data_IF_490173115462
#
_entry.id   IF_490173115462
#
_cell.length_a   1.000
_cell.length_b   1.000
_cell.length_c   1.000
_cell.angle_alpha   90.00
_cell.angle_beta   90.00
_cell.angle_gamma   90.00
#
_symmetry.space_group_name_H-M   'P 1'
#
loop_
_entity.id
_entity.type
_entity.pdbx_description
1 polymer ?
#
# COMPACT_ATOMS: atom_id res chain seq x y z
N UNK A 1 -9.63 -31.43 -11.39
CA UNK A 1 -8.73 -31.53 -10.15
C UNK A 1 -8.65 -31.12 -8.77
N UNK A 2 -8.27 -32.00 -7.62
CA UNK A 2 -8.92 -31.68 -7.13
C UNK A 2 -8.14 -30.08 -6.23
N UNK A 3 -8.79 -29.04 -6.16
CA UNK A 3 -7.73 -27.57 -5.73
C UNK A 3 -6.26 -27.92 -4.55
N UNK A 4 -5.05 -27.44 -4.86
CA UNK A 4 -4.22 -27.72 -3.48
C UNK A 4 -4.67 -27.08 -2.50
N UNK A 5 -4.06 -27.18 -1.17
CA UNK A 5 -4.85 -26.78 -0.41
C UNK A 5 -3.54 -25.21 0.05
N UNK A 6 -3.83 -24.02 0.05
CA UNK A 6 -2.85 -22.65 0.45
C UNK A 6 -3.53 -22.40 1.90
N UNK A 7 -2.45 -22.19 2.56
CA UNK A 7 -2.28 -21.26 3.82
C UNK A 7 -2.02 -19.51 3.87
N UNK A 8 -3.09 -18.65 4.01
CA UNK A 8 -2.21 -17.04 3.87
C UNK A 8 -2.64 -16.57 5.25
N UNK A 9 -1.67 -16.45 5.73
CA UNK A 9 -1.76 -15.87 7.11
C UNK A 9 -0.96 -14.20 7.30
N UNK A 10 -1.98 -13.52 8.16
CA UNK A 10 -1.63 -12.33 7.90
C UNK A 10 -1.93 -12.01 9.64
N UNK A 11 -1.28 -10.30 9.79
CA UNK A 11 -1.33 -10.03 11.09
C UNK A 11 -1.59 -8.57 11.10
N UNK A 12 -1.78 -7.54 9.85
CA UNK A 12 -1.93 -6.37 9.15
C UNK A 12 -1.23 -6.31 7.93
N UNK A 13 -1.38 -5.21 7.16
CA UNK A 13 -1.47 -5.22 5.50
C UNK A 13 -2.70 -5.54 5.13
N UNK A 14 -3.85 -5.65 5.73
CA UNK A 14 -5.21 -6.88 5.00
C UNK A 14 -5.80 -6.12 3.96
N UNK A 15 -5.39 -4.54 3.90
CA UNK A 15 -6.21 -3.85 2.73
C UNK A 15 -5.53 -3.80 1.39
N UNK A 16 -3.89 -4.61 1.50
CA UNK A 16 -3.13 -5.12 0.08
C UNK A 16 -3.54 -6.51 -0.03
N UNK A 17 -4.29 -7.59 1.07
CA UNK A 17 -4.45 -9.01 0.69
C UNK A 17 -6.13 -9.20 0.44
N UNK A 18 -6.58 -7.97 0.41
CA UNK A 18 -8.67 -8.26 0.51
C UNK A 18 -8.42 -8.26 -1.02
N UNK A 19 -7.83 -7.24 -1.81
CA UNK A 19 -7.46 -7.36 -3.27
C UNK A 19 -7.33 -8.39 -4.44
N UNK A 20 -6.63 -9.52 -3.45
CA UNK A 20 -6.06 -10.41 -4.15
C UNK A 20 -6.91 -12.11 -4.03
N UNK A 21 -7.38 -12.31 -2.63
CA UNK A 21 -7.08 -13.42 -1.37
C UNK A 21 -8.29 -13.86 -2.39
N UNK A 22 -9.55 -13.35 -2.58
CA UNK A 22 -11.27 -13.84 -3.62
C UNK A 22 -10.26 -14.33 -4.70
N UNK A 23 -9.57 -13.82 -5.76
CA UNK A 23 -9.27 -14.18 -6.84
C UNK A 23 -8.11 -15.46 -6.76
N UNK A 24 -7.07 -15.47 -5.85
CA UNK A 24 -6.42 -16.79 -5.22
C UNK A 24 -7.70 -18.23 -5.14
N UNK A 25 -8.67 -18.35 -5.06
CA UNK A 25 -9.76 -19.29 -4.68
C UNK A 25 -9.79 -19.85 -5.90
N UNK A 26 -9.47 -19.29 -7.15
CA UNK A 26 -10.26 -19.77 -8.41
C UNK A 26 -9.19 -20.73 -8.85
N UNK A 27 -7.98 -21.28 -8.37
CA UNK A 27 -6.55 -22.12 -8.35
C UNK A 27 -6.69 -22.63 -7.31
N UNK A 28 -6.41 -21.87 -6.36
CA UNK A 28 -6.33 -22.61 -4.75
C UNK A 28 -7.57 -22.83 -3.94
N UNK A 29 -7.33 -24.15 -2.88
CA UNK A 29 -8.42 -23.71 -2.04
C UNK A 29 -7.60 -23.25 -1.06
N UNK A 30 -7.99 -21.58 -0.51
CA UNK A 30 -7.53 -20.87 0.65
C UNK A 30 -8.02 -21.22 1.59
N UNK A 31 -7.14 -21.22 2.26
CA UNK A 31 -7.38 -20.85 4.30
C UNK A 31 -7.08 -20.00 4.44
N UNK A 32 -7.40 -18.93 5.01
CA UNK A 32 -6.88 -17.66 5.56
C UNK A 32 -7.15 -17.36 7.13
N UNK A 33 -5.54 -17.58 7.73
CA UNK A 33 -5.51 -17.00 8.63
C UNK A 33 -5.16 -15.75 9.08
N UNK A 34 -5.80 -14.97 9.74
CA UNK A 34 -5.90 -13.33 10.34
C UNK A 34 -5.75 -13.66 12.10
N UNK A 35 -4.60 -13.24 12.33
CA UNK A 35 -4.28 -12.58 13.74
C UNK A 35 -4.41 -11.05 13.88
N UNK A 36 -5.84 -10.87 14.51
CA UNK A 36 -6.35 -9.83 14.86
C UNK A 36 -6.06 -8.98 15.85
N UNK A 37 -5.51 -7.95 15.67
CA UNK A 37 -4.79 -6.95 16.56
C UNK A 37 -6.10 -5.87 16.97
N UNK A 38 -6.55 -5.68 18.05
CA UNK A 38 -7.50 -4.70 18.60
C UNK A 38 -7.33 -3.12 18.09
N UNK A 39 -6.33 -2.87 17.47
CA UNK A 39 -5.97 -1.63 17.55
C UNK A 39 -6.04 -1.46 15.49
N UNK A 40 -6.71 -2.62 14.80
CA UNK A 40 -6.57 -2.76 13.42
C UNK A 40 -8.03 -2.19 13.26
N UNK A 41 -7.75 -1.68 12.29
CA UNK A 41 -9.47 -0.85 11.29
C UNK A 41 -10.42 -1.82 10.81
N UNK A 42 -10.20 -2.70 10.49
CA UNK A 42 -10.86 -3.97 10.69
C UNK A 42 -11.08 -4.81 11.64
N UNK A 43 -12.23 -5.33 11.97
CA UNK A 43 -12.89 -5.84 12.90
C UNK A 43 -13.12 -7.63 12.58
N UNK A 44 -13.83 -8.10 13.42
CA UNK A 44 -13.86 -9.54 13.14
C UNK A 44 -15.76 -9.57 12.15
N UNK A 45 -16.18 -9.28 12.42
CA UNK A 45 -17.08 -8.67 11.65
C UNK A 45 -17.31 -8.33 10.02
N UNK A 46 -16.28 -7.63 9.89
CA UNK A 46 -15.50 -7.55 8.44
C UNK A 46 -15.18 -8.46 8.06
N UNK A 47 -14.29 -9.01 8.53
CA UNK A 47 -13.67 -10.50 8.23
C UNK A 47 -14.63 -11.48 7.66
N UNK A 48 -15.74 -11.73 8.53
CA UNK A 48 -16.53 -12.69 8.40
C UNK A 48 -17.96 -12.21 7.10
N UNK A 49 -18.12 -10.95 7.14
CA UNK A 49 -18.60 -10.77 5.54
C UNK A 49 -18.29 -10.74 4.48
N UNK A 50 -16.91 -10.33 4.59
CA UNK A 50 -15.55 -9.98 3.21
C UNK A 50 -15.78 -11.49 2.71
N UNK A 51 -15.72 -12.86 3.25
CA UNK A 51 -15.91 -14.35 3.16
C UNK A 51 -17.22 -14.86 2.73
N UNK A 52 -18.40 -14.43 3.25
CA UNK A 52 -19.27 -15.00 3.11
C UNK A 52 -19.72 -15.49 1.93
N UNK A 53 -19.83 -14.59 1.00
CA UNK A 53 -19.43 -14.93 -0.67
C UNK A 53 -18.80 -15.87 -1.61
N UNK A 54 -17.71 -16.16 -0.77
CA UNK A 54 -16.77 -16.48 -1.29
C UNK A 54 -15.90 -18.27 -0.78
N UNK A 55 -15.53 -18.91 -1.44
CA UNK A 55 -14.90 -20.52 -0.99
C UNK A 55 -13.44 -19.92 -0.22
N UNK A 56 -13.04 -19.10 0.12
CA UNK A 56 -11.79 -18.67 1.56
C UNK A 56 -12.27 -19.25 2.94
N UNK A 57 -11.95 -20.40 3.35
CA UNK A 57 -11.97 -20.59 4.82
C UNK A 57 -11.08 -19.58 5.69
N UNK A 58 -12.07 -19.01 6.64
CA UNK A 58 -11.74 -17.84 7.55
C UNK A 58 -11.01 -18.53 8.83
N UNK A 59 -10.17 -18.14 9.38
CA UNK A 59 -9.43 -19.03 10.65
C UNK A 59 -9.01 -17.27 11.60
N UNK A 60 -9.88 -16.84 12.46
CA UNK A 60 -9.81 -15.58 13.37
C UNK A 60 -9.05 -16.37 14.50
N UNK A 61 -7.95 -15.57 14.77
CA UNK A 61 -7.11 -15.49 15.73
C UNK A 61 -6.83 -14.07 16.62
N UNK A 62 -8.01 -13.63 17.73
CA UNK A 62 -7.45 -12.03 18.31
C UNK A 62 -6.56 -12.26 19.04
N UNK A 63 -5.84 -11.19 19.14
CA UNK A 63 -4.65 -10.93 20.27
C UNK A 63 -4.83 -10.05 21.06
N UNK A 64 -5.50 -10.61 22.49
CA UNK A 64 -5.65 -10.29 23.28
C UNK A 64 -4.08 -9.93 24.30
N UNK A 65 -2.80 -9.98 23.85
CA UNK A 65 -1.98 -9.70 24.49
C UNK A 65 -0.98 -8.97 24.15
N UNK A 66 0.55 -8.54 24.46
CA UNK A 66 1.56 -8.31 23.77
C UNK A 66 2.20 -8.94 22.98
N UNK A 67 2.46 -8.80 21.93
CA UNK A 67 3.26 -9.55 21.00
C UNK A 67 4.68 -10.85 21.71
N UNK A 68 4.92 -9.75 22.77
CA UNK A 68 6.26 -10.79 23.29
C UNK A 68 5.76 -11.55 24.33
N UNK A 69 4.50 -11.87 24.95
CA UNK A 69 4.24 -12.24 25.92
C UNK A 69 4.50 -13.71 25.81
N UNK A 70 4.08 -14.88 27.06
CA UNK A 70 3.75 -16.30 26.38
C UNK A 70 2.69 -16.69 25.90
N UNK A 71 1.53 -15.96 26.65
CA UNK A 71 0.14 -15.74 25.89
C UNK A 71 0.32 -15.78 24.24
N UNK A 72 0.65 -14.55 23.76
CA UNK A 72 1.20 -14.40 22.07
C UNK A 72 1.83 -15.38 21.65
N UNK A 73 3.07 -16.10 22.17
CA UNK A 73 3.20 -17.70 21.88
C UNK A 73 2.56 -18.80 21.93
N UNK A 74 1.51 -18.94 22.46
CA UNK A 74 0.87 -19.94 22.97
C UNK A 74 -0.08 -19.78 21.70
N UNK A 75 -0.41 -18.53 21.40
CA UNK A 75 -1.60 -18.45 20.29
C UNK A 75 -0.95 -18.79 18.96
N UNK A 76 0.15 -18.48 18.62
CA UNK A 76 1.43 -18.51 17.16
C UNK A 76 1.33 -20.27 17.38
N UNK A 77 1.60 -20.98 18.56
CA UNK A 77 1.88 -22.54 18.58
C UNK A 77 0.52 -23.26 17.90
N UNK A 78 -1.02 -22.33 18.72
CA UNK A 78 -2.00 -23.36 18.01
C UNK A 78 -2.17 -22.97 16.77
N UNK A 79 -1.69 -21.51 16.39
CA UNK A 79 -2.01 -21.36 14.74
C UNK A 79 -1.49 -22.21 14.11
N UNK A 80 0.07 -22.16 14.33
CA UNK A 80 0.60 -23.34 13.45
C UNK A 80 0.21 -24.88 13.53
N UNK A 81 -0.17 -25.25 14.82
CA UNK A 81 -0.79 -26.66 14.92
C UNK A 81 -2.00 -27.26 13.71
N UNK A 82 -2.66 -25.67 13.90
CA UNK A 82 -4.10 -25.90 12.89
C UNK A 82 -3.41 -26.01 11.29
N UNK A 83 -2.84 -25.23 11.39
CA UNK A 83 -1.94 -24.95 10.27
C UNK A 83 -1.58 -26.66 9.62
N UNK A 84 -0.67 -27.20 10.86
CA UNK A 84 -0.12 -28.70 10.20
C UNK A 84 -1.31 -29.61 9.87
N UNK A 85 -2.29 -29.36 10.66
CA UNK A 85 -3.43 -30.16 10.15
C UNK A 85 -4.18 -30.30 8.60
N UNK A 86 -3.92 -29.00 8.20
CA UNK A 86 -4.57 -28.90 6.98
C UNK A 86 -3.34 -29.53 6.00
N UNK A 87 -2.43 -30.17 5.87
CA UNK A 87 -1.18 -30.14 4.95
C UNK A 87 -1.11 -29.51 3.82
N UNK A 88 -1.14 -28.16 4.13
CA UNK A 88 -0.83 -26.96 2.77
C UNK A 88 0.04 -27.41 2.15
N UNK A 89 0.04 -27.13 0.61
CA UNK A 89 0.88 -27.00 -0.46
C UNK A 89 2.22 -26.28 -0.29
N UNK A 90 1.70 -24.64 0.33
CA UNK A 90 2.45 -23.95 0.61
C UNK A 90 1.86 -22.75 2.05
N UNK A 91 2.63 -22.32 2.52
CA UNK A 91 2.30 -20.89 3.49
C UNK A 91 2.76 -19.93 3.02
N UNK A 92 1.90 -18.91 2.64
CA UNK A 92 2.27 -17.61 2.21
C UNK A 92 1.97 -16.74 3.70
N UNK A 93 2.79 -15.81 3.77
CA UNK A 93 2.78 -14.94 4.96
C UNK A 93 3.26 -13.18 5.18
N UNK A 94 3.13 -12.17 5.22
CA UNK A 94 3.09 -11.04 5.93
C UNK A 94 3.68 -10.46 7.28
N UNK A 95 3.18 -11.76 7.94
CA UNK A 95 3.47 -11.34 9.10
C UNK A 95 4.95 -11.67 9.65
N UNK A 96 5.51 -10.74 10.98
CA UNK A 96 6.70 -11.13 11.25
C UNK A 96 7.16 -11.16 13.04
N UNK A 97 7.63 -11.75 13.70
CA UNK A 97 7.83 -11.78 15.20
C UNK A 97 8.68 -12.62 15.45
N UNK A 98 8.86 -12.77 16.86
CA UNK A 98 10.07 -13.74 16.99
C UNK A 98 9.56 -15.53 17.14
N UNK A 99 8.25 -15.61 17.42
CA UNK A 99 8.10 -16.85 17.72
C UNK A 99 7.00 -17.83 16.55
N UNK A 100 6.98 -17.09 15.69
CA UNK A 100 6.33 -17.54 14.19
C UNK A 100 7.82 -18.20 13.53
N UNK A 101 8.87 -17.58 13.39
CA UNK A 101 9.91 -18.68 12.86
C UNK A 101 10.48 -19.85 13.43
N UNK A 102 10.46 -19.94 14.93
CA UNK A 102 10.79 -20.61 15.75
C UNK A 102 9.72 -22.02 15.25
N UNK A 103 8.57 -21.82 15.89
CA UNK A 103 7.43 -22.95 15.64
C UNK A 103 7.16 -23.14 14.31
N UNK A 104 7.64 -22.52 12.92
CA UNK A 104 7.21 -22.49 12.02
C UNK A 104 8.50 -23.64 11.88
N UNK A 105 9.87 -23.40 11.84
CA UNK A 105 10.62 -24.47 11.95
C UNK A 105 10.72 -25.81 12.54
N UNK A 106 9.73 -25.86 13.58
CA UNK A 106 9.57 -26.94 14.60
C UNK A 106 8.86 -28.19 13.83
N UNK A 107 7.20 -27.20 13.46
CA UNK A 107 6.02 -27.75 12.77
C UNK A 107 5.78 -28.49 11.37
N UNK A 108 6.52 -27.08 10.84
CA UNK A 108 6.06 -26.92 9.42
C UNK A 108 7.16 -27.02 8.44
N UNK A 109 8.27 -27.53 8.77
CA UNK A 109 9.80 -27.14 8.10
C UNK A 109 9.95 -27.75 6.46
N UNK A 110 8.71 -28.90 6.63
CA UNK A 110 8.58 -29.24 5.25
C UNK A 110 7.68 -29.08 4.33
N UNK A 111 6.97 -27.66 5.06
CA UNK A 111 6.03 -27.21 4.01
C UNK A 111 6.44 -26.02 3.36
N UNK A 112 6.61 -25.36 1.88
CA UNK A 112 7.39 -24.31 1.43
C UNK A 112 6.69 -22.73 2.31
N UNK A 113 7.40 -21.94 2.54
CA UNK A 113 7.23 -20.73 3.07
C UNK A 113 7.75 -19.46 2.10
N UNK A 114 6.49 -18.98 1.74
CA UNK A 114 6.73 -17.53 1.14
C UNK A 114 6.34 -16.27 1.94
N UNK A 115 7.01 -15.39 2.21
CA UNK A 115 7.24 -14.12 2.78
C UNK A 115 7.19 -13.46 1.77
N UNK A 116 5.97 -12.39 2.21
CA UNK A 116 5.75 -11.30 1.74
C UNK A 116 6.69 -9.96 2.51
N UNK A 117 7.31 -8.77 1.40
CA UNK A 117 8.34 -8.06 2.36
C UNK A 117 7.54 -7.00 1.48
N UNK A 118 7.41 -6.08 2.44
CA UNK A 118 6.78 -4.64 2.65
C UNK A 118 7.92 -3.82 2.28
N UNK A 119 8.37 -3.78 3.11
CA UNK A 119 10.12 -2.72 3.22
C UNK A 119 10.91 -3.55 3.63
N UNK A 120 12.18 -3.42 2.78
CA UNK A 120 13.51 -4.48 2.49
C UNK A 120 14.32 -3.79 3.40
N UNK A 121 14.52 -2.47 3.79
CA UNK A 121 15.07 -1.49 4.73
C UNK A 121 13.82 -0.78 5.55
N UNK A 122 13.72 -0.64 6.67
CA UNK A 122 13.24 0.46 7.53
C UNK A 122 13.44 1.80 6.84
N UNK A 123 12.07 2.55 6.74
CA UNK A 123 12.18 4.29 6.65
C UNK A 123 13.33 4.52 7.30
N UNK A 124 13.59 5.65 6.35
CA UNK A 124 14.51 6.97 7.69
C UNK A 124 14.64 7.44 8.54
N UNK A 125 13.15 7.52 8.72
CA UNK A 125 12.23 8.81 9.73
C UNK A 125 11.95 7.41 11.20
N UNK A 126 11.98 6.13 11.04
CA UNK A 126 11.54 4.85 12.05
C UNK A 126 12.65 4.43 12.50
N UNK A 127 12.76 4.96 13.84
CA UNK A 127 13.87 4.73 14.80
C UNK A 127 12.92 2.98 15.27
N UNK A 128 13.83 1.90 14.38
CA UNK A 128 12.59 0.76 14.12
C UNK A 128 13.56 0.11 15.50
N UNK A 129 12.84 -0.21 16.39
CA UNK A 129 13.12 -1.69 17.89
C UNK A 129 14.19 -2.90 17.59
N UNK A 130 15.69 -2.81 18.20
CA UNK A 130 16.17 -4.13 17.79
C UNK A 130 15.64 -4.76 17.87
N UNK A 131 14.85 -5.40 18.63
CA UNK A 131 14.01 -6.94 18.59
C UNK A 131 13.22 -6.79 17.14
N UNK A 132 12.55 -5.50 16.41
CA UNK A 132 12.25 -6.19 15.26
C UNK A 132 13.17 -6.44 14.16
N UNK A 133 14.33 -5.50 14.59
CA UNK A 133 15.19 -6.16 13.42
C UNK A 133 15.97 -7.68 13.58
N UNK A 134 16.01 -7.99 14.43
CA UNK A 134 16.47 -9.32 14.93
C UNK A 134 14.92 -10.33 14.61
N UNK A 135 14.13 -9.53 14.60
CA UNK A 135 12.63 -10.61 14.39
C UNK A 135 12.72 -10.83 13.23
N UNK A 136 13.24 -9.82 11.87
CA UNK A 136 13.22 -9.16 10.53
C UNK A 136 14.20 -10.53 9.81
N UNK A 137 15.08 -10.56 10.61
CA UNK A 137 16.62 -11.08 10.46
C UNK A 137 16.46 -12.72 10.46
N UNK A 138 15.10 -13.10 11.69
CA UNK A 138 15.33 -14.55 11.65
C UNK A 138 13.77 -15.02 10.94
N UNK A 139 13.08 -14.17 10.35
CA UNK A 139 11.87 -14.47 9.46
C UNK A 139 12.48 -14.86 8.31
N UNK A 140 13.64 -13.61 7.37
CA UNK A 140 14.15 -14.10 6.72
C UNK A 140 15.19 -14.76 6.27
N UNK A 141 15.57 -15.66 7.74
CA UNK A 141 16.19 -17.30 7.48
C UNK A 141 15.96 -18.22 7.37
N UNK A 142 13.95 -17.64 7.58
CA UNK A 142 13.33 -19.43 7.35
C UNK A 142 12.90 -19.39 6.05
N UNK A 143 12.41 -18.22 6.07
CA UNK A 143 11.37 -18.25 3.84
C UNK A 143 12.21 -19.31 3.52
N UNK A 144 11.38 -19.90 2.24
CA UNK A 144 12.18 -19.81 0.80
C UNK A 144 12.39 -19.27 0.39
N UNK A 145 11.22 -18.99 -0.07
CA UNK A 145 10.98 -17.18 -1.16
C UNK A 145 10.43 -16.04 -0.84
N UNK A 146 10.66 -14.71 -1.86
CA UNK A 146 10.20 -13.72 -0.61
C UNK A 146 9.23 -13.29 -2.27
N UNK A 147 8.40 -12.42 -1.50
CA UNK A 147 7.38 -11.29 -2.71
C UNK A 147 8.04 -10.45 -2.08
N UNK A 148 8.03 -9.25 -3.83
CA UNK A 148 8.18 -8.16 -3.06
C UNK A 148 6.74 -7.19 -3.90
N UNK A 149 6.66 -5.92 -3.33
CA UNK A 149 5.80 -5.31 -4.20
C UNK A 149 5.58 -4.20 -5.49
N UNK A 150 7.06 -3.84 -4.98
CA UNK A 150 7.78 -2.79 -5.88
C UNK A 150 8.74 -2.81 -6.52
N UNK A 151 9.45 -2.84 -7.53
CA UNK A 151 10.35 -3.22 -7.96
C UNK A 151 11.65 -2.48 -7.68
N UNK A 152 11.38 -1.34 -7.04
CA UNK A 152 12.64 -0.84 -6.65
C UNK A 152 12.91 -1.50 -5.43
N UNK A 153 11.84 -2.00 -4.54
CA UNK A 153 12.03 -2.81 -3.65
C UNK A 153 12.56 -4.89 -3.74
N UNK A 154 12.07 -4.74 -4.72
CA UNK A 154 13.12 -6.16 -5.48
C UNK A 154 14.08 -6.26 -6.01
N UNK A 155 14.76 -4.77 -6.76
CA UNK A 155 16.16 -5.06 -7.04
C UNK A 155 17.13 -4.69 -5.70
N UNK A 156 16.61 -3.90 -4.27
CA UNK A 156 17.37 -3.86 -3.28
C UNK A 156 17.26 -4.83 -2.31
N UNK A 157 16.15 -6.19 -2.62
CA UNK A 157 16.21 -7.21 -1.95
C UNK A 157 17.50 -8.25 -2.68
N UNK A 158 17.13 -8.06 -3.88
CA UNK A 158 18.50 -8.81 -4.96
C UNK A 158 19.73 -8.39 -4.73
N UNK A 159 19.90 -6.91 -4.49
CA UNK A 159 21.20 -6.95 -4.24
C UNK A 159 21.61 -7.08 -2.85
N UNK A 160 20.67 -6.60 -1.66
CA UNK A 160 21.38 -7.15 -0.11
C UNK A 160 21.42 -8.77 0.04
N UNK A 161 20.40 -9.50 -0.76
CA UNK A 161 20.41 -10.82 -0.62
C UNK A 161 20.34 -11.41 -2.09
N UNK A 162 21.84 -11.66 -2.40
CA UNK A 162 21.75 -12.31 -4.03
C UNK A 162 21.50 -13.66 -3.83
N UNK A 163 21.83 -14.33 -3.12
CA UNK A 163 21.51 -15.87 -2.73
C UNK A 163 20.24 -16.21 -2.20
N UNK A 164 19.02 -15.35 -2.16
CA UNK A 164 17.74 -15.60 -1.94
C UNK A 164 16.87 -15.23 -3.15
N UNK A 165 15.85 -16.48 -3.11
CA UNK A 165 15.13 -16.51 -4.43
C UNK A 165 13.95 -15.37 -4.12
N UNK A 166 13.14 -14.69 -4.71
CA UNK A 166 12.82 -13.89 -4.88
C UNK A 166 11.77 -13.33 -6.34
N UNK A 167 10.58 -13.17 -6.31
CA UNK A 167 9.33 -12.55 -7.47
C UNK A 167 9.02 -11.16 -7.01
N UNK A 168 8.87 -10.74 -8.15
CA UNK A 168 8.05 -9.31 -7.98
C UNK A 168 6.55 -9.52 -8.47
N UNK A 169 5.64 -9.14 -7.78
CA UNK A 169 4.02 -9.31 -7.61
C UNK A 169 3.11 -7.75 -8.13
N UNK A 170 4.06 -7.25 -7.57
CA UNK A 170 3.66 -5.80 -7.50
C UNK A 170 2.32 -5.96 -6.37
N UNK A 171 1.34 -4.82 -6.17
CA UNK A 171 0.08 -4.63 -5.60
C UNK A 171 -0.91 -3.84 -6.23
N UNK A 172 -2.19 -4.53 -6.10
CA UNK A 172 -3.51 -4.66 -6.76
C UNK A 172 -3.82 -3.01 -6.45
N UNK A 173 -4.55 -1.93 -7.32
CA UNK A 173 -5.51 -1.31 -7.24
C UNK A 173 -6.37 -1.50 -6.16
N UNK A 174 -6.67 -0.71 -5.49
CA UNK A 174 -7.96 -0.46 -4.30
C UNK A 174 -9.19 0.34 -4.88
N UNK A 175 -9.97 -0.81 -4.62
CA UNK A 175 -11.59 -0.48 -5.29
C UNK A 175 -12.39 0.01 -4.13
N UNK A 176 -12.92 1.02 -4.18
CA UNK A 176 -14.02 1.51 -3.27
C UNK A 176 -15.05 1.99 -3.98
N UNK A 177 -15.63 1.30 -5.01
CA UNK A 177 -16.93 1.66 -6.19
C UNK A 177 -16.74 2.71 -7.09
N UNK A 178 -18.12 2.94 -7.69
CA UNK A 178 -18.02 4.27 -8.43
C UNK A 178 -18.41 5.31 -7.95
N UNK A 179 -18.45 6.69 -8.09
CA UNK A 179 -18.36 7.87 -8.03
C UNK A 179 -19.77 7.89 -8.21
N UNK A 180 -20.75 8.96 -6.84
CA UNK A 180 -21.97 9.33 -7.74
C UNK A 180 -22.21 10.29 -8.20
N UNK A 181 -20.76 11.29 -7.89
CA UNK A 181 -20.76 12.59 -8.79
C UNK A 181 -20.23 12.15 -9.97
N UNK A 182 -20.66 13.52 -11.14
CA UNK A 182 -19.90 13.34 -12.32
C UNK A 182 -18.27 14.41 -12.15
N UNK A 183 -17.09 13.88 -12.77
CA UNK A 183 -16.09 14.38 -12.71
C UNK A 183 -16.88 16.01 -12.73
N UNK A 184 -16.25 16.79 -12.01
CA UNK A 184 -16.11 18.24 -12.30
C UNK A 184 -15.69 18.75 -13.28
N UNK A 185 -16.02 19.59 -14.02
CA UNK A 185 -16.37 20.88 -14.89
C UNK A 185 -15.59 21.71 -14.21
N UNK A 186 -14.47 22.57 -14.08
CA UNK A 186 -13.83 23.25 -13.59
C UNK A 186 -13.56 24.97 -13.83
N UNK A 187 -13.81 24.98 -14.75
CA UNK A 187 -14.23 26.25 -15.45
C UNK A 187 -12.66 27.04 -15.81
N UNK A 188 -11.72 25.99 -15.76
CA UNK A 188 -10.14 26.27 -15.47
C UNK A 188 -9.17 26.27 -14.34
N UNK A 189 -10.10 25.89 -13.25
CA UNK A 189 -9.63 26.01 -11.84
C UNK A 189 -9.38 24.26 -11.76
N UNK A 190 -7.98 24.16 -11.34
CA UNK A 190 -7.52 22.73 -11.52
C UNK A 190 -7.61 22.53 -10.09
N UNK A 191 -7.83 20.94 -9.85
CA UNK A 191 -8.31 20.82 -8.18
C UNK A 191 -7.18 19.47 -7.43
N UNK A 192 -6.29 19.68 -7.09
CA UNK A 192 -5.31 19.40 -6.58
C UNK A 192 -5.54 18.34 -5.26
N UNK A 193 -5.44 16.86 -5.28
CA UNK A 193 -5.53 15.97 -3.90
C UNK A 193 -4.48 15.50 -2.94
N UNK A 194 -4.00 16.08 -2.30
CA UNK A 194 -3.57 14.87 -0.79
C UNK A 194 -4.12 13.80 -0.03
N UNK A 195 -3.85 12.71 -0.04
CA UNK A 195 -5.03 11.93 0.47
C UNK A 195 -4.08 10.90 1.28
N UNK A 196 -4.75 10.80 2.89
CA UNK A 196 -4.16 9.74 3.03
C UNK A 196 -3.43 10.78 4.16
N UNK A 197 -2.94 9.55 5.31
CA UNK A 197 -2.38 10.11 6.39
C UNK A 197 -1.00 11.19 6.30
N UNK A 198 -1.27 12.35 7.04
CA UNK A 198 -0.10 13.18 6.87
C UNK A 198 1.05 13.37 8.18
N UNK A 199 2.28 12.67 7.81
CA UNK A 199 2.86 12.64 7.85
C UNK A 199 4.48 13.23 7.37
N UNK A 200 5.41 13.45 8.62
CA UNK A 200 6.57 14.03 7.63
C UNK A 200 7.18 13.63 6.78
N UNK A 201 7.28 12.47 6.62
CA UNK A 201 7.50 11.86 5.47
C UNK A 201 7.14 12.14 4.01
N UNK A 202 5.70 12.43 4.32
CA UNK A 202 5.03 12.06 3.16
C UNK A 202 4.90 13.91 2.63
N UNK A 203 5.72 14.90 3.14
CA UNK A 203 5.60 15.86 2.83
C UNK A 203 4.84 16.69 2.64
N UNK A 204 3.55 17.30 3.35
CA UNK A 204 2.92 17.78 3.73
C UNK A 204 3.84 19.06 3.84
N UNK A 205 4.42 19.81 4.86
CA UNK A 205 5.14 20.58 4.94
C UNK A 205 5.67 21.91 3.51
N UNK A 206 5.97 20.56 2.48
CA UNK A 206 6.75 21.12 1.56
C UNK A 206 5.66 21.53 0.52
N UNK A 207 4.76 20.26 0.42
CA UNK A 207 3.53 21.00 -0.32
C UNK A 207 3.11 22.58 -0.51
N UNK A 208 2.55 22.54 1.29
CA UNK A 208 1.91 23.61 1.70
C UNK A 208 3.13 24.94 1.67
N UNK A 209 4.31 24.88 1.61
CA UNK A 209 5.22 25.56 1.56
C UNK A 209 5.32 26.23 -0.12
N UNK A 210 5.83 24.74 -1.18
CA UNK A 210 5.39 25.14 -2.32
C UNK A 210 4.16 26.00 -3.20
N UNK A 211 3.27 25.59 -2.17
CA UNK A 211 1.96 26.28 -2.80
C UNK A 211 1.75 27.59 -2.55
N UNK A 212 2.26 28.05 -1.57
CA UNK A 212 2.16 29.37 -1.15
C UNK A 212 3.35 29.87 -1.89
N UNK A 213 4.21 29.74 -2.39
CA UNK A 213 5.21 30.44 -3.19
C UNK A 213 4.70 30.38 -4.47
N UNK A 214 3.96 29.22 -5.07
CA UNK A 214 3.14 29.48 -6.01
C UNK A 214 1.88 30.76 -6.02
N UNK A 215 1.40 31.00 -4.76
CA UNK A 215 0.38 31.78 -4.97
C UNK A 215 0.76 33.32 -4.84
N UNK A 216 2.13 33.18 -3.86
CA UNK A 216 2.62 34.29 -3.86
C UNK A 216 3.15 35.15 -5.07
N UNK A 217 3.30 34.10 -5.80
CA UNK A 217 3.67 34.41 -7.60
C UNK A 217 2.58 34.91 -8.47
N UNK A 218 1.11 35.27 -7.97
CA UNK A 218 0.51 35.53 -8.54
C UNK A 218 -0.32 34.21 -9.52
N UNK A 219 -0.04 32.86 -9.43
CA UNK A 219 -0.58 32.09 -9.76
C UNK A 219 -2.29 31.15 -9.49
N UNK A 220 -2.91 31.17 -9.52
CA UNK A 220 -4.53 31.44 -8.72
C UNK A 220 -5.70 30.63 -9.30
N UNK A 221 -5.13 29.52 -10.39
CA UNK A 221 -5.66 28.50 -11.09
C UNK A 221 -5.60 27.04 -10.34
N UNK A 222 -5.26 27.21 -9.19
CA UNK A 222 -4.88 25.53 -8.61
C UNK A 222 -5.75 25.97 -7.56
N UNK A 223 -6.39 24.92 -6.91
CA UNK A 223 -6.87 24.58 -5.36
C UNK A 223 -6.12 23.46 -4.75
N UNK A 224 -6.09 22.85 -3.52
CA UNK A 224 -5.69 22.08 -2.43
C UNK A 224 -6.41 21.85 -2.04
N UNK A 225 -6.54 19.99 -1.59
CA UNK A 225 -7.31 19.36 -0.90
C UNK A 225 -6.56 18.45 -0.25
N UNK A 226 -6.87 18.66 1.16
CA UNK A 226 -5.84 17.71 2.21
C UNK A 226 -6.93 16.70 2.91
N UNK A 227 -6.84 15.01 2.26
CA UNK A 227 -8.34 14.69 3.12
C UNK A 227 -6.93 13.02 3.52
N UNK A 228 -6.89 13.12 5.23
CA UNK A 228 -6.47 12.45 6.13
C UNK A 228 -6.19 13.16 7.60
N UNK A 229 -5.81 11.89 8.87
CA UNK A 229 -5.43 12.52 9.37
C UNK A 229 -4.22 12.71 10.19
N UNK A 230 -3.82 13.64 10.79
CA UNK A 230 -2.58 13.87 11.51
C UNK A 230 -2.04 13.24 12.16
N UNK A 231 -0.60 12.46 11.65
CA UNK A 231 0.35 11.59 12.50
C UNK A 231 0.42 12.16 13.92
N UNK A 232 0.92 13.47 14.26
CA UNK A 232 1.13 14.16 15.09
C UNK A 232 0.55 15.28 15.43
N UNK A 233 0.14 16.49 16.43
CA UNK A 233 -0.54 17.52 16.36
C UNK A 233 0.92 18.82 16.02
N UNK A 234 1.94 17.91 16.63
CA UNK A 234 3.08 19.22 16.54
C UNK A 234 3.72 19.32 15.01
N UNK A 235 3.12 18.38 14.24
CA UNK A 235 3.29 18.62 12.43
C UNK A 235 2.55 19.31 12.10
N UNK A 236 0.92 18.87 12.56
CA UNK A 236 0.12 19.73 12.26
C UNK A 236 0.21 21.36 12.42
N UNK A 237 0.40 21.40 13.85
CA UNK A 237 0.78 22.93 13.94
C UNK A 237 1.98 23.45 12.94
N UNK A 238 3.25 22.95 12.77
CA UNK A 238 3.87 23.33 11.94
C UNK A 238 3.50 23.42 10.53
N UNK A 239 2.50 22.68 9.64
CA UNK A 239 1.93 22.85 8.54
C UNK A 239 0.94 23.81 8.79
N UNK A 240 -0.16 24.11 9.03
CA UNK A 240 -0.90 25.02 9.43
C UNK A 240 -0.19 26.75 9.58
N UNK A 241 0.70 26.53 10.03
CA UNK A 241 1.17 27.84 10.47
C UNK A 241 1.78 28.49 9.20
N UNK A 242 2.25 27.74 8.39
CA UNK A 242 2.41 28.06 7.02
C UNK A 242 2.03 28.65 5.91
N UNK A 243 0.61 28.32 6.07
CA UNK A 243 -0.51 28.77 5.31
C UNK A 243 -0.87 30.49 5.19
N UNK A 244 -1.29 31.01 4.16
CA UNK A 244 -1.25 32.67 4.11
C UNK A 244 -2.28 32.81 3.51
N UNK A 245 -2.55 32.24 2.54
CA UNK A 245 -3.75 32.07 1.46
C UNK A 245 -5.08 30.96 2.44
N UNK A 246 -5.90 31.14 2.87
CA UNK A 246 -6.42 30.04 3.11
C UNK A 246 -7.63 29.67 2.15
N UNK A 247 -7.91 30.25 1.57
CA UNK A 247 -9.03 30.58 0.55
C UNK A 247 -9.08 29.23 -0.74
N UNK A 248 -7.34 28.91 -0.83
CA UNK A 248 -7.05 28.48 -2.23
C UNK A 248 -6.93 26.96 -1.36
N UNK A 249 -7.02 26.64 0.05
CA UNK A 249 -7.58 25.35 0.68
C UNK A 249 -8.80 24.43 1.07
N UNK A 250 -8.87 23.00 0.88
CA UNK A 250 -9.73 22.32 1.61
C UNK A 250 -9.17 21.06 2.54
N UNK A 251 -9.71 21.46 3.81
CA UNK A 251 -9.03 20.68 4.84
C UNK A 251 -9.83 19.88 5.31
N UNK A 252 -9.42 18.33 5.38
CA UNK A 252 -10.62 17.10 6.21
C UNK A 252 -9.35 16.28 6.68
N UNK A 253 -9.26 16.92 7.97
CA UNK A 253 -8.20 15.88 8.96
C UNK A 253 -9.01 15.20 9.51
N UNK A 254 -10.15 14.21 8.87
CA UNK A 254 -10.49 13.48 9.62
C UNK A 254 -10.57 12.02 9.35
N UNK A 255 -10.90 11.02 9.48
CA UNK A 255 -11.12 9.91 9.13
C UNK A 255 -11.80 9.84 7.91
N UNK A 256 -11.51 9.25 6.34
CA UNK A 256 -12.27 9.57 5.40
C UNK A 256 -13.00 7.67 5.36
N UNK A 257 -14.08 7.66 5.11
CA UNK A 257 -14.80 6.70 5.30
C UNK A 257 -14.90 6.44 3.79
N UNK A 258 -14.93 5.03 3.70
CA UNK A 258 -14.69 4.01 2.46
C UNK A 258 -15.54 4.65 1.00
N UNK A 259 -16.91 4.78 1.68
CA UNK A 259 -17.95 5.21 0.38
C UNK A 259 -17.58 6.65 0.17
N UNK A 260 -16.63 7.20 0.77
CA UNK A 260 -16.73 8.55 -0.02
C UNK A 260 -15.81 8.74 -0.55
N UNK A 261 -14.21 7.91 -0.80
CA UNK A 261 -13.41 7.26 -1.66
C UNK A 261 -13.99 7.64 -3.11
N UNK A 262 -14.28 7.28 -3.63
CA UNK A 262 -14.79 7.28 -5.26
C UNK A 262 -15.08 8.81 -5.02
N UNK A 263 -15.95 9.41 -4.63
CA UNK A 263 -16.48 10.87 -4.46
C UNK A 263 -15.57 11.88 -4.86
N UNK A 264 -14.74 11.56 -3.50
CA UNK A 264 -13.04 12.63 -3.18
C UNK A 264 -12.44 12.85 -4.54
N UNK A 265 -12.10 11.03 -5.21
CA UNK A 265 -11.72 11.57 -6.25
C UNK A 265 -11.71 11.52 -7.72
N UNK A 266 -13.42 11.90 -7.91
CA UNK A 266 -13.89 12.02 -9.00
C UNK A 266 -14.29 13.48 -8.87
N UNK A 267 -13.98 14.40 -7.74
CA UNK A 267 -13.93 15.65 -7.48
C UNK A 267 -12.50 16.36 -7.80
N UNK A 268 -11.84 15.80 -8.00
CA UNK A 268 -10.31 16.50 -7.97
C UNK A 268 -9.51 15.81 -9.58
N UNK A 269 -9.02 16.69 -9.88
CA UNK A 269 -8.07 16.54 -11.02
C UNK A 269 -6.58 16.00 -11.14
N UNK A 270 -6.02 16.41 -9.96
CA UNK A 270 -4.65 15.69 -9.16
C UNK A 270 -4.31 15.36 -8.36
N UNK A 271 -3.55 13.86 -8.23
CA UNK A 271 -3.44 13.79 -6.41
C UNK A 271 -1.58 13.87 -6.59
N UNK A 272 -1.32 14.39 -5.51
CA UNK A 272 -0.13 14.82 -5.42
C UNK A 272 0.61 13.92 -3.89
N UNK A 273 1.57 13.73 -4.50
CA UNK A 273 2.45 12.99 -3.97
C UNK A 273 3.89 13.12 -3.11
N UNK A 274 3.86 14.59 -2.46
CA UNK A 274 4.84 15.40 -2.38
C UNK A 274 5.82 14.38 -0.82
N UNK A 275 6.50 12.98 -1.16
CA UNK A 275 7.02 12.23 -0.30
C UNK A 275 7.97 12.16 -0.65
N UNK A 276 8.99 12.23 0.77
CA UNK A 276 10.32 12.46 0.77
C UNK A 276 10.90 10.98 0.65
N UNK A 277 10.10 10.03 1.21
CA UNK A 277 10.59 8.69 1.14
C UNK A 277 9.31 7.47 0.54
N UNK A 278 9.19 6.76 0.02
CA UNK A 278 8.59 6.25 -0.57
C UNK A 278 8.90 4.49 -0.83
N UNK A 279 8.72 3.50 -0.40
CA UNK A 279 8.79 2.33 -0.74
C UNK A 279 7.39 1.50 -1.59
N UNK A 280 6.38 2.28 -1.10
CA UNK A 280 4.69 1.16 -1.41
C UNK A 280 4.06 2.53 -1.35
N UNK A 281 3.36 3.17 -1.85
CA UNK A 281 1.84 3.89 -1.20
C UNK A 281 0.44 2.98 -1.62
N UNK A 282 -0.57 3.11 -0.57
CA UNK A 282 -1.61 2.34 -0.33
C UNK A 282 -2.62 3.63 -0.89
N UNK A 283 -2.03 5.04 -1.30
CA UNK A 283 -3.11 5.58 -1.70
C UNK A 283 -2.39 6.14 -3.20
N UNK A 284 -1.43 5.55 -3.55
CA UNK A 284 -1.25 5.62 -5.43
C UNK A 284 -1.91 4.82 -5.84
N UNK A 285 -2.38 3.98 -5.15
CA UNK A 285 -3.00 2.64 -5.86
C UNK A 285 -4.39 2.91 -5.79
N UNK A 286 -5.24 3.69 -4.61
CA UNK A 286 -6.21 4.23 -4.68
C UNK A 286 -6.24 5.17 -5.96
N UNK A 287 -5.35 5.78 -5.75
CA UNK A 287 -5.20 7.44 -7.06
C UNK A 287 -5.33 6.73 -8.58
N UNK A 288 -4.68 5.18 -8.81
CA UNK A 288 -4.76 4.51 -9.98
C UNK A 288 -6.04 3.90 -10.49
N UNK A 289 -7.08 3.55 -9.67
CA UNK A 289 -8.06 3.39 -10.00
C UNK A 289 -8.86 3.81 -10.10
N UNK A 290 -8.79 5.39 -9.77
CA UNK A 290 -9.44 6.48 -10.15
C UNK A 290 -8.92 7.36 -11.41
N UNK A 291 -7.77 7.09 -12.17
CA UNK A 291 -7.36 7.28 -12.83
C UNK A 291 -7.02 8.75 -12.94
N UNK A 292 -6.35 9.43 -11.61
CA UNK A 292 -5.84 10.46 -11.57
C UNK A 292 -4.16 10.93 -12.21
N UNK A 293 -3.84 11.39 -12.89
CA UNK A 293 -2.56 12.13 -13.01
C UNK A 293 -1.86 12.74 -11.93
N UNK A 294 -0.68 11.94 -11.38
CA UNK A 294 -0.29 12.59 -9.90
C UNK A 294 1.37 13.96 -10.76
N UNK A 295 1.23 14.21 -9.39
CA UNK A 295 2.24 15.20 -9.18
C UNK A 295 3.59 14.25 -8.35
N UNK A 296 4.78 13.69 -8.26
CA UNK A 296 5.24 12.88 -7.29
C UNK A 296 6.72 13.53 -7.62
N UNK A 297 7.83 13.38 -6.58
CA UNK A 297 9.41 12.54 -7.42
C UNK A 297 9.54 11.95 -8.23
N UNK A 298 10.46 11.90 -8.56
CA UNK A 298 10.92 11.01 -9.62
C UNK A 298 11.45 10.03 -9.66
N UNK A 299 11.49 9.52 -8.15
CA UNK A 299 11.89 8.32 -7.29
C UNK A 299 11.11 7.30 -7.23
N UNK A 300 11.23 5.72 -6.51
CA UNK A 300 10.99 5.00 -5.94
C UNK A 300 9.28 4.33 -6.38
N UNK A 301 8.84 4.24 -5.66
CA UNK A 301 7.45 3.55 -5.99
C UNK A 301 6.77 4.31 -7.12
N UNK A 302 6.98 5.85 -7.46
CA UNK A 302 5.77 6.37 -8.40
C UNK A 302 6.50 5.76 -10.11
N UNK A 303 7.86 6.44 -9.55
CA UNK A 303 8.52 5.76 -11.39
C UNK A 303 8.05 4.35 -11.70
N UNK A 304 7.58 3.18 -10.75
CA UNK A 304 7.33 1.72 -10.77
C UNK A 304 5.72 1.41 -11.75
N UNK A 305 4.72 3.00 -11.38
CA UNK A 305 3.63 2.69 -12.39
C UNK A 305 3.55 3.91 -13.11
N UNK A 306 3.79 4.68 -12.90
CA UNK A 306 3.71 5.99 -13.70
C UNK A 306 4.50 6.60 -14.34
N UNK A 307 4.86 7.34 -15.67
CA UNK A 307 5.41 7.70 -16.78
C UNK A 307 5.46 9.51 -16.58
N UNK A 308 6.43 9.55 -17.75
CA UNK A 308 6.10 11.44 -18.16
C UNK A 308 5.05 11.64 -18.88
N UNK A 309 3.63 10.57 -19.06
CA UNK A 309 2.34 10.47 -20.30
C UNK A 309 1.65 10.70 -19.06
N UNK A 310 2.04 10.22 -18.06
CA UNK A 310 0.60 9.99 -17.05
C UNK A 310 1.29 10.64 -15.69
N UNK A 311 2.34 11.70 -15.27
CA UNK A 311 2.42 12.27 -14.27
C UNK A 311 3.54 13.84 -14.66
N UNK A 312 3.50 14.58 -13.69
CA UNK A 312 4.43 15.34 -13.53
C UNK A 312 5.60 15.24 -12.75
N UNK A 313 6.61 14.61 -12.93
CA UNK A 313 7.66 14.38 -11.75
C UNK A 313 8.44 15.39 -11.41
N UNK A 314 8.97 15.31 -10.47
CA UNK A 314 10.44 16.61 -9.83
C UNK A 314 11.48 15.54 -9.45
N UNK A 315 12.79 16.38 -9.64
CA UNK A 315 13.90 15.41 -9.03
C UNK A 315 14.33 15.38 -7.71
N UNK A 316 14.45 16.47 -7.01
CA UNK A 316 14.00 16.58 -5.46
C UNK A 316 13.49 16.34 -4.57
N UNK A 317 13.25 15.65 -3.92
CA UNK A 317 11.97 15.24 -3.06
C UNK A 317 11.85 16.32 -1.83
N UNK A 318 12.84 16.50 -1.46
CA UNK A 318 13.50 17.36 -0.09
C UNK A 318 13.51 19.33 -0.79
N UNK A 319 13.15 19.21 -1.98
CA UNK A 319 13.22 20.84 -2.97
C UNK A 319 11.83 21.32 -2.57
N UNK A 320 11.47 22.54 -1.74
CA UNK A 320 10.15 23.37 -2.49
C UNK A 320 10.47 23.96 -3.64
N UNK A 321 11.57 24.16 -4.30
CA UNK A 321 11.62 24.95 -5.32
C UNK A 321 11.20 23.75 -6.75
N UNK A 322 11.63 22.61 -6.51
CA UNK A 322 11.62 21.64 -7.30
C UNK A 322 9.77 21.20 -7.37
N UNK A 323 9.43 21.51 -6.20
CA UNK A 323 8.13 21.10 -6.47
C UNK A 323 6.87 22.00 -7.04
N UNK A 324 7.58 23.43 -6.39
CA UNK A 324 7.23 24.28 -7.06
C UNK A 324 7.07 24.65 -8.26
N UNK A 325 8.10 23.99 -9.40
CA UNK A 325 8.38 24.18 -11.04
C UNK A 325 7.41 23.60 -11.28
N UNK A 326 7.17 21.77 -10.63
CA UNK A 326 5.63 21.16 -11.30
C UNK A 326 4.45 21.28 -10.85
N UNK A 327 4.37 21.89 -9.94
CA UNK A 327 3.28 23.08 -9.54
C UNK A 327 2.57 24.05 -10.84
N UNK A 328 4.13 24.58 -11.40
CA UNK A 328 3.76 25.88 -12.43
C UNK A 328 3.24 24.90 -13.78
N UNK A 329 3.79 23.98 -14.32
CA UNK A 329 3.45 23.17 -14.88
C UNK A 329 2.19 22.22 -14.73
N UNK A 330 2.02 22.43 -14.09
CA UNK A 330 0.23 21.99 -13.99
C UNK A 330 -0.71 22.97 -14.20
N UNK A 331 -0.27 23.98 -13.25
CA UNK A 331 -0.74 25.58 -13.53
C UNK A 331 -0.91 25.29 -15.26
N UNK A 332 -0.38 25.60 -15.70
CA UNK A 332 -0.37 26.34 -17.28
C UNK A 332 -0.53 24.49 -18.47
N UNK A 333 -0.63 23.83 -17.99
CA UNK A 333 -1.23 22.73 -18.76
C UNK A 333 -2.16 22.94 -19.18
N UNK A 334 -2.49 22.36 -20.52
CA UNK A 334 -3.87 22.33 -21.68
C UNK A 334 -5.07 21.15 -21.38
N UNK A 335 -5.71 21.97 -21.45
CA UNK A 335 -7.03 20.36 -20.91
C UNK A 335 -6.83 19.45 -22.06
N UNK A 336 -6.59 19.26 -23.01
CA UNK A 336 -6.05 18.13 -23.94
C UNK A 336 -4.88 16.95 -23.66
N UNK A 337 -3.94 18.07 -23.05
CA UNK A 337 -3.05 17.16 -22.87
C UNK A 337 -3.53 16.39 -21.48
N UNK A 338 -3.73 17.03 -20.58
CA UNK A 338 -4.76 16.70 -18.84
C UNK A 338 -5.75 15.05 -19.32
N UNK A 339 -6.57 15.46 -20.33
CA UNK A 339 -7.44 14.42 -20.74
C UNK A 339 -6.65 12.91 -21.58
N UNK A 340 -5.51 13.60 -22.07
CA UNK A 340 -4.78 12.14 -23.03
C UNK A 340 -4.21 11.52 -21.27
N UNK A 341 -3.59 12.22 -20.50
CA UNK A 341 -2.99 11.83 -19.05
C UNK A 341 -3.85 10.90 -18.66
N UNK A 342 -5.14 11.76 -18.25
CA UNK A 342 -6.39 10.99 -17.53
C UNK A 342 -6.64 9.00 -18.33
N UNK A 343 -6.48 8.83 -19.66
CA UNK A 343 -6.92 7.94 -20.36
C UNK A 343 -5.84 7.39 -20.23
N UNK A 344 -4.64 7.22 -20.01
CA UNK A 344 -3.37 6.66 -20.28
C UNK A 344 -3.11 6.29 -18.43
N UNK A 345 -3.48 7.14 -17.46
CA UNK A 345 -3.62 6.80 -16.03
C UNK A 345 -4.87 5.29 -16.27
N UNK A 346 -6.06 5.60 -16.88
CA UNK A 346 -7.16 4.28 -16.63
C UNK A 346 -6.68 3.05 -17.36
N UNK A 347 -5.67 3.36 -18.36
CA UNK A 347 -5.16 2.32 -19.17
C UNK A 347 -3.66 1.41 -18.14
N UNK A 348 -3.29 2.18 -17.43
CA UNK A 348 -2.15 1.71 -16.54
C UNK A 348 -2.89 1.10 -15.31
N UNK A 349 -4.06 1.48 -14.95
CA UNK A 349 -4.68 0.95 -13.40
C UNK A 349 -5.41 -0.34 -14.37
N UNK A 350 -5.26 -1.14 -15.72
CA UNK A 350 -5.52 -2.21 -15.60
C UNK A 350 -4.63 -3.21 -15.78
N UNK A 351 -3.31 -3.00 -15.71
CA UNK A 351 -1.87 -3.90 -15.37
C UNK A 351 -1.65 -4.39 -13.52
N UNK A 352 -2.93 -3.35 -13.42
CA UNK A 352 -2.96 -3.29 -11.42
C UNK A 352 -3.87 -3.97 -11.24
N UNK A 353 -5.03 -4.34 -11.85
CA UNK A 353 -6.33 -5.20 -11.69
C UNK A 353 -6.04 -6.05 -10.25
N UNK A 354 -6.42 -6.43 -10.01
CA UNK A 354 -6.89 -7.77 -8.99
C UNK A 354 -6.25 -9.20 -9.62
N UNK A 355 -7.33 -9.34 -10.66
CA UNK A 355 -6.98 -10.74 -11.56
C UNK A 355 -5.68 -10.50 -12.08
N UNK A 356 -4.93 -9.84 -12.90
CA UNK A 356 -3.76 -9.33 -13.08
C UNK A 356 -2.55 -9.68 -11.83
N UNK A 357 -2.77 -9.36 -10.76
CA UNK A 357 -1.88 -9.39 -9.68
C UNK A 357 -2.36 -10.51 -9.07
N UNK A 358 -3.22 -10.70 -8.76
CA UNK A 358 -3.63 -12.35 -8.41
C UNK A 358 -2.81 -13.57 -9.39
N UNK A 359 -3.03 -13.64 -10.36
CA UNK A 359 -2.34 -13.89 -11.16
C UNK A 359 -0.81 -14.39 -11.22
N UNK A 360 -0.15 -12.82 -11.00
CA UNK A 360 1.48 -13.16 -10.49
C UNK A 360 1.73 -13.99 -9.14
N UNK A 361 0.55 -14.05 -8.26
CA UNK A 361 0.59 -14.70 -7.29
C UNK A 361 0.57 -16.20 -7.39
N UNK A 362 -0.26 -16.64 -8.38
CA UNK A 362 -0.63 -18.12 -8.95
C UNK A 362 0.36 -18.66 -9.22
N UNK A 363 1.23 -18.13 -10.44
CA UNK A 363 2.30 -18.53 -10.96
C UNK A 363 3.23 -18.42 -9.99
N UNK A 364 3.73 -17.24 -9.16
CA UNK A 364 4.73 -17.95 -7.94
C UNK A 364 4.37 -19.20 -7.47
N UNK A 365 3.34 -19.08 -6.62
CA UNK A 365 2.67 -20.19 -6.29
C UNK A 365 3.10 -21.39 -6.44
N UNK A 366 2.66 -21.41 -7.86
CA UNK A 366 2.88 -22.43 -8.01
C UNK A 366 4.15 -23.18 -8.92
N UNK A 367 5.32 -22.40 -9.67
CA UNK A 367 6.72 -22.34 -9.80
C UNK A 367 6.61 -23.40 -8.01
N UNK A 368 6.89 -22.54 -7.16
CA UNK A 368 7.48 -23.23 -5.96
C UNK A 368 6.96 -24.28 -5.12
N UNK A 369 5.68 -24.87 -5.46
CA UNK A 369 4.97 -25.97 -4.87
C UNK A 369 5.59 -26.98 -5.74
N UNK A 370 5.40 -26.95 -7.55
CA UNK A 370 6.46 -27.40 -8.17
C UNK A 370 7.73 -28.08 -7.97
N UNK A 371 8.69 -26.72 -7.32
CA UNK A 371 9.87 -26.89 -7.10
C UNK A 371 10.26 -27.91 -5.93
N UNK A 372 9.14 -27.88 -5.10
CA UNK A 372 9.01 -28.57 -3.43
C UNK A 372 8.35 -30.28 -3.92
N UNK A 373 7.71 -31.02 -4.81
CA UNK A 373 7.22 -32.21 -5.15
C UNK A 373 8.23 -32.87 -5.81
#
# INVERSE_FOLDING_TARGET
MEKRTIVYLNSGFFDTDITVIKELTKSFQVHWFVLLSPNEPYNADFFSRFVENSSIILHLYPIKSRRRSLHFAKLIYRCLKQIKKLHPALVYTCHQDLYFPLFYKIFLRNIPLVMGIHDVLAHSSANEPLMLKVAKRFNLYIANKYVLFSKNQYSLFKSLYPAKQCCFVGMSIKDFGMPTIPKSNNNGIKKLLFFGTLQPYKGCDLLIEAFENLLDSGVNNLRLSFYGRFGSDSYKKKCLSKIKHPDFYNFHFEFVANEDVPNIFASHDWAVFPYRDATQSGPLMINLRYGLPIIAPSHTCFTDIYDENTAIFYSDSNSTKSLLEALIKVAALKENLYSDMCKLCSKTASLFSEEVIADRYIKTFNMIINENN
#
